data_IF_174985780999
#
_entry.id   IF_174985780999
#
_cell.length_a   1.000
_cell.length_b   1.000
_cell.length_c   1.000
_cell.angle_alpha   90.00
_cell.angle_beta   90.00
_cell.angle_gamma   90.00
#
_symmetry.space_group_name_H-M   'P 1'
#
loop_
_entity.id
_entity.type
_entity.pdbx_description
1 polymer ?
#
# COMPACT_ATOMS: atom_id res chain seq x y z
N UNK A 1 -9.31 4.57 25.58
CA UNK A 1 -8.75 3.70 25.00
C UNK A 1 -9.24 3.47 23.40
N UNK A 2 -7.62 4.08 23.02
CA UNK A 2 -7.46 4.15 21.47
C UNK A 2 -7.87 2.31 21.19
N UNK A 3 -8.66 2.13 19.74
CA UNK A 3 -8.58 0.31 20.03
C UNK A 3 -7.44 0.84 18.81
N UNK A 4 -6.23 1.05 18.63
CA UNK A 4 -5.10 0.98 18.25
C UNK A 4 -3.42 1.14 19.37
N UNK A 5 -3.73 0.98 20.44
CA UNK A 5 -2.98 1.20 21.55
C UNK A 5 -2.72 -0.34 21.84
N UNK A 6 -3.31 -1.49 20.91
CA UNK A 6 -2.98 -3.05 21.29
C UNK A 6 -1.59 -2.95 20.85
N UNK A 7 -0.77 -3.36 21.80
CA UNK A 7 0.68 -4.14 21.19
C UNK A 7 0.83 -4.34 20.20
N UNK A 8 1.88 -4.57 19.09
CA UNK A 8 1.83 -4.91 17.94
C UNK A 8 3.03 -5.93 17.95
N UNK A 9 3.00 -7.11 18.73
CA UNK A 9 3.75 -8.48 18.92
C UNK A 9 4.11 -8.28 16.82
N UNK A 10 5.62 -8.56 16.80
CA UNK A 10 6.29 -8.51 15.84
C UNK A 10 5.51 -9.27 14.73
N UNK A 11 5.05 -9.30 13.67
CA UNK A 11 4.21 -10.30 13.46
C UNK A 11 5.52 -11.29 12.87
N UNK A 12 5.69 -12.66 13.26
CA UNK A 12 6.56 -13.31 12.31
C UNK A 12 5.91 -13.40 11.34
N UNK A 13 7.11 -13.38 10.04
CA UNK A 13 6.90 -13.47 8.85
C UNK A 13 5.94 -15.07 8.66
N UNK A 14 4.79 -14.90 8.18
CA UNK A 14 4.34 -16.14 7.64
C UNK A 14 5.17 -17.22 6.78
N UNK A 15 5.20 -18.65 7.34
CA UNK A 15 5.60 -19.16 6.03
C UNK A 15 5.46 -19.36 4.71
N UNK A 16 6.02 -18.51 3.93
CA UNK A 16 5.52 -19.29 2.36
C UNK A 16 5.91 -20.19 1.62
N UNK A 17 5.13 -20.90 1.61
CA UNK A 17 5.85 -22.15 0.44
C UNK A 17 6.55 -21.60 -0.94
N UNK A 18 7.73 -22.17 -0.96
CA UNK A 18 8.28 -21.23 -2.21
C UNK A 18 8.09 -21.95 -3.66
N UNK A 19 7.28 -21.54 -4.48
CA UNK A 19 7.06 -22.42 -5.78
C UNK A 19 8.36 -22.15 -6.96
N UNK A 20 9.10 -22.81 -7.20
CA UNK A 20 10.11 -21.95 -8.37
C UNK A 20 9.22 -22.09 -9.42
N UNK A 21 8.47 -22.84 -9.73
CA UNK A 21 7.52 -22.36 -11.30
C UNK A 21 7.02 -20.53 -11.29
N UNK A 22 6.99 -20.20 -10.57
CA UNK A 22 6.50 -18.49 -9.70
C UNK A 22 7.54 -17.86 -10.17
N UNK A 23 7.44 -16.58 -11.01
CA UNK A 23 8.00 -15.48 -11.17
C UNK A 23 8.49 -14.67 -9.77
N UNK A 24 9.53 -13.95 -9.66
CA UNK A 24 9.92 -12.78 -8.33
C UNK A 24 9.64 -11.19 -9.36
N UNK A 25 9.92 -10.92 -8.27
CA UNK A 25 9.39 -9.08 -8.53
C UNK A 25 11.12 -9.11 -9.31
N UNK A 26 10.98 -8.08 -9.90
CA UNK A 26 12.02 -7.66 -10.78
C UNK A 26 12.79 -5.96 -9.49
N UNK A 27 13.71 -6.57 -9.00
CA UNK A 27 14.25 -5.61 -7.62
C UNK A 27 15.19 -4.09 -8.64
N UNK A 28 15.11 -3.78 -7.94
CA UNK A 28 15.66 -1.85 -8.24
C UNK A 28 15.31 -0.89 -9.52
N UNK A 29 14.02 -1.47 -9.72
CA UNK A 29 12.90 -0.87 -10.54
C UNK A 29 11.33 -0.33 -9.33
N UNK A 30 10.68 1.09 -10.34
CA UNK A 30 9.71 1.08 -9.79
C UNK A 30 8.56 0.47 -9.34
N UNK A 31 8.27 0.67 -8.36
CA UNK A 31 7.05 -1.07 -8.02
C UNK A 31 5.74 -0.84 -8.73
N UNK A 32 5.66 0.24 -10.12
CA UNK A 32 4.66 -0.01 -10.98
C UNK A 32 5.39 -1.27 -11.80
N UNK A 33 6.40 -1.27 -12.32
CA UNK A 33 7.77 -1.99 -13.07
C UNK A 33 7.93 -3.35 -12.42
N UNK A 34 7.77 -3.47 -11.31
CA UNK A 34 8.60 -4.88 -10.71
C UNK A 34 7.51 -6.05 -10.81
N UNK A 35 6.07 -5.87 -11.38
CA UNK A 35 5.08 -6.63 -11.39
C UNK A 35 5.02 -7.07 -13.12
N UNK A 36 5.68 -7.48 -14.38
CA UNK A 36 5.41 -7.00 -15.69
C UNK A 36 3.71 -8.09 -15.99
N UNK A 37 3.22 -8.37 -14.77
CA UNK A 37 2.19 -9.27 -15.66
C UNK A 37 0.77 -8.51 -16.18
N UNK A 38 0.17 -9.11 -17.07
CA UNK A 38 -1.21 -8.17 -17.82
C UNK A 38 -2.04 -8.31 -16.24
N UNK A 39 -2.62 -6.93 -16.27
CA UNK A 39 -4.16 -6.90 -14.89
C UNK A 39 -4.66 -7.74 -15.52
N UNK A 40 -5.57 -9.26 -14.81
CA UNK A 40 -6.32 -10.43 -15.24
C UNK A 40 -7.53 -9.71 -15.71
N UNK A 41 -8.73 -10.48 -16.39
CA UNK A 41 -9.96 -10.02 -16.37
C UNK A 41 -10.26 -10.01 -14.81
N UNK A 42 -11.15 -8.78 -14.46
CA UNK A 42 -11.70 -8.44 -13.01
C UNK A 42 -13.38 -8.63 -13.05
N UNK A 43 -14.16 -8.48 -12.33
CA UNK A 43 -15.31 -8.97 -12.13
C UNK A 43 -15.94 -7.58 -10.80
N UNK A 44 -16.24 -6.60 -10.61
CA UNK A 44 -16.54 -5.74 -9.47
C UNK A 44 -17.86 -6.18 -9.33
N UNK A 45 -18.66 -6.79 -7.81
CA UNK A 45 -19.84 -6.54 -7.69
C UNK A 45 -19.66 -5.85 -6.37
N UNK A 46 -21.17 -5.20 -5.91
CA UNK A 46 -21.95 -4.31 -4.82
C UNK A 46 -23.16 -4.90 -4.55
N UNK A 47 -23.70 -4.45 -3.44
CA UNK A 47 -24.94 -4.48 -3.10
C UNK A 47 -25.65 -3.72 -3.97
N UNK A 48 -27.28 -4.74 -4.49
CA UNK A 48 -27.70 -4.18 -5.34
C UNK A 48 -28.63 -2.68 -5.25
N UNK A 49 -28.62 -2.71 -3.73
CA UNK A 49 -28.87 -1.17 -3.50
C UNK A 49 -27.89 0.06 -3.78
N UNK A 50 -26.44 -0.14 -4.60
CA UNK A 50 -25.70 0.29 -4.63
C UNK A 50 -25.64 0.72 -6.23
N UNK A 51 -26.65 0.22 -6.83
CA UNK A 51 -26.00 -0.11 -8.43
C UNK A 51 -26.21 1.35 -8.91
N UNK A 52 -26.61 2.96 -8.45
CA UNK A 52 -27.13 3.97 -8.66
C UNK A 52 -25.78 4.84 -8.44
N UNK A 53 -24.92 4.35 -7.73
CA UNK A 53 -23.74 4.63 -6.94
C UNK A 53 -22.86 5.56 -7.87
N UNK A 54 -22.50 6.79 -7.82
CA UNK A 54 -21.60 7.36 -8.67
C UNK A 54 -20.24 7.27 -9.26
N UNK A 55 -19.53 6.28 -9.51
CA UNK A 55 -18.48 5.79 -9.01
C UNK A 55 -17.36 6.89 -9.65
N UNK A 56 -17.44 7.68 -10.58
CA UNK A 56 -16.83 9.11 -10.76
C UNK A 56 -16.94 9.95 -9.72
N UNK A 57 -17.62 9.91 -8.70
CA UNK A 57 -17.52 10.42 -7.36
C UNK A 57 -16.23 9.80 -6.26
N UNK A 58 -15.83 8.72 -6.48
CA UNK A 58 -15.31 8.06 -5.88
C UNK A 58 -13.43 9.08 -5.35
N UNK A 59 -13.19 9.24 -4.53
CA UNK A 59 -12.02 10.06 -4.39
C UNK A 59 -10.66 9.15 -3.79
N UNK A 60 -11.04 8.05 -3.21
CA UNK A 60 -10.32 7.05 -2.42
C UNK A 60 -10.92 5.66 -2.55
N UNK A 61 -10.16 4.94 -2.52
CA UNK A 61 -10.17 3.43 -2.51
C UNK A 61 -9.21 2.45 -1.27
N UNK A 62 -9.79 2.14 -0.55
CA UNK A 62 -9.21 1.36 0.53
C UNK A 62 -9.27 -0.55 0.37
N UNK A 63 -8.13 -0.70 -0.19
CA UNK A 63 -8.25 -2.58 -0.35
C UNK A 63 -7.69 -2.56 1.35
N UNK A 64 -8.99 -4.42 1.73
CA UNK A 64 -8.66 -4.83 2.81
C UNK A 64 -8.13 -6.06 2.11
N UNK A 65 -6.81 -6.64 2.71
CA UNK A 65 -6.66 -8.00 1.44
C UNK A 65 -5.70 -9.05 3.29
N UNK A 66 -5.99 -10.12 3.17
CA UNK A 66 -4.78 -11.12 4.11
C UNK A 66 -3.94 -11.47 3.09
N UNK A 67 -2.59 -11.42 4.02
CA UNK A 67 -1.60 -11.97 3.05
C UNK A 67 -1.73 -13.64 2.48
N UNK A 68 -2.32 -14.27 3.55
CA UNK A 68 -3.20 -15.61 2.60
C UNK A 68 -3.53 -15.15 1.29
N UNK A 69 -4.77 -14.10 0.87
CA UNK A 69 -5.41 -13.85 -0.17
C UNK A 69 -4.34 -13.22 -1.22
N UNK A 70 -3.17 -12.54 -0.76
CA UNK A 70 -2.31 -11.92 -1.77
C UNK A 70 -1.61 -13.01 -2.09
N UNK A 71 -0.67 -14.17 -1.33
CA UNK A 71 -0.24 -15.63 -2.50
C UNK A 71 -0.78 -16.04 -2.90
N UNK A 72 -2.15 -16.19 -3.14
CA UNK A 72 -3.29 -16.79 -4.10
C UNK A 72 -3.74 -15.82 -5.17
N UNK A 73 -3.93 -14.77 -5.09
CA UNK A 73 -3.83 -13.39 -6.22
C UNK A 73 -2.65 -13.19 -7.28
N UNK A 74 -0.97 -13.24 -6.69
CA UNK A 74 -0.06 -13.94 -7.19
C UNK A 74 0.31 -15.07 -8.08
N UNK A 75 0.05 -15.93 -7.13
CA UNK A 75 0.32 -17.46 -7.73
C UNK A 75 -0.81 -17.17 -9.02
N UNK A 76 -2.03 -16.74 -9.10
CA UNK A 76 -2.99 -16.97 -10.11
C UNK A 76 -2.23 -15.88 -11.70
N UNK A 77 -1.67 -15.02 -10.95
CA UNK A 77 -0.51 -14.03 -12.45
C UNK A 77 0.48 -14.48 -12.10
N UNK A 78 1.26 -15.88 -11.79
CA UNK A 78 2.18 -16.46 -11.95
C UNK A 78 3.63 -16.08 -11.09
N UNK A 79 3.03 -15.07 -10.25
CA UNK A 79 3.93 -14.53 -9.37
C UNK A 79 3.83 -15.21 -7.74
N UNK A 80 5.34 -15.35 -7.53
CA UNK A 80 5.49 -15.26 -6.21
C UNK A 80 5.87 -14.20 -5.13
N UNK A 81 4.91 -14.35 -4.31
CA UNK A 81 4.49 -13.08 -2.99
C UNK A 81 5.67 -13.07 -1.76
N UNK A 82 6.19 -11.66 -1.88
CA UNK A 82 7.25 -11.66 -1.44
C UNK A 82 6.57 -10.33 -0.06
N UNK A 83 6.59 -10.98 1.34
CA UNK A 83 6.31 -9.96 2.01
C UNK A 83 7.28 -8.77 2.64
N UNK A 84 8.23 -9.25 2.36
CA UNK A 84 9.96 -8.37 2.66
C UNK A 84 10.06 -7.30 1.84
N UNK A 85 8.84 -6.84 0.75
CA UNK A 85 8.62 -6.02 -0.45
C UNK A 85 7.59 -6.09 -0.82
N UNK A 86 6.66 -5.53 0.25
CA UNK A 86 5.29 -5.22 -0.37
C UNK A 86 5.02 -4.44 -1.20
N UNK A 87 5.56 -3.51 -1.85
CA UNK A 87 4.94 -2.15 -2.87
C UNK A 87 4.54 -2.63 -4.20
N UNK A 88 5.37 -3.27 -4.45
CA UNK A 88 4.88 -3.96 -5.75
C UNK A 88 3.61 -4.67 -5.86
N UNK A 89 3.27 -5.42 -5.17
CA UNK A 89 2.48 -6.16 -4.93
C UNK A 89 0.99 -5.60 -4.90
N UNK A 90 1.30 -4.03 -3.40
CA UNK A 90 0.33 -3.44 -3.73
C UNK A 90 -0.15 -2.66 -4.41
N UNK A 91 1.00 -2.19 -5.16
CA UNK A 91 1.08 -1.15 -6.52
C UNK A 91 -0.19 -1.77 -7.18
N UNK A 92 0.01 -3.47 -7.86
CA UNK A 92 -0.24 -4.47 -8.72
C UNK A 92 -1.82 -4.41 -7.89
N UNK A 93 -2.33 -5.21 -6.72
CA UNK A 93 -3.45 -4.85 -6.70
C UNK A 93 -4.11 -3.49 -6.68
N UNK A 94 -3.73 -2.07 -6.15
CA UNK A 94 -4.11 -1.34 -6.58
C UNK A 94 -4.48 -0.96 -8.43
N UNK A 95 -3.88 -1.45 -9.13
CA UNK A 95 -3.99 -1.91 -10.74
C UNK A 95 -5.33 -2.33 -10.81
N UNK A 96 -5.34 -3.87 -9.89
CA UNK A 96 -6.59 -4.77 -10.38
C UNK A 96 -7.84 -3.99 -10.08
N UNK A 97 -7.99 -3.49 -8.74
CA UNK A 97 -9.08 -2.83 -7.77
C UNK A 97 -9.75 -1.77 -9.11
N UNK A 98 -8.69 -0.37 -9.27
CA UNK A 98 -8.59 0.20 -10.44
C UNK A 98 -9.44 -0.33 -11.46
N UNK A 99 -8.93 -1.25 -12.37
CA UNK A 99 -9.78 -1.78 -13.71
C UNK A 99 -10.79 -2.23 -13.23
N UNK A 100 -11.07 -3.04 -11.78
CA UNK A 100 -12.59 -3.35 -11.60
C UNK A 100 -13.69 -1.93 -11.31
N UNK A 101 -12.96 -1.17 -10.58
CA UNK A 101 -14.01 -0.33 -10.01
C UNK A 101 -14.20 0.94 -11.56
N UNK A 102 -13.57 1.48 -12.09
CA UNK A 102 -13.25 2.17 -13.11
C UNK A 102 -13.01 2.27 -14.26
N UNK A 103 -12.91 1.03 -15.13
CA UNK A 103 -12.00 0.25 -16.18
C UNK A 103 -10.84 1.23 -16.67
N UNK A 104 -10.50 1.64 -15.53
CA UNK A 104 -9.18 2.01 -15.92
C UNK A 104 -7.98 1.74 -14.66
N UNK A 105 -6.90 1.21 -15.25
CA UNK A 105 -5.65 0.15 -14.64
C UNK A 105 -4.56 1.15 -13.92
N UNK A 106 -5.12 2.72 -14.31
CA UNK A 106 -3.89 3.68 -13.50
C UNK A 106 -4.37 4.62 -12.50
N UNK A 107 -5.66 4.52 -12.21
CA UNK A 107 -6.46 5.45 -11.94
C UNK A 107 -5.43 5.47 -10.43
N UNK A 108 -6.13 4.53 -10.03
CA UNK A 108 -5.55 4.36 -8.41
C UNK A 108 -3.68 4.30 -8.30
N UNK A 109 -3.02 5.47 -7.51
CA UNK A 109 -2.13 5.43 -6.81
C UNK A 109 -2.16 5.44 -5.23
N UNK A 110 -1.11 4.35 -4.68
CA UNK A 110 -1.08 4.45 -3.21
C UNK A 110 -1.00 5.68 -2.10
N UNK A 111 -1.75 5.99 -1.45
CA UNK A 111 -1.43 7.25 -0.19
C UNK A 111 -0.90 6.58 0.89
N UNK A 112 -0.92 5.81 1.76
CA UNK A 112 -0.47 4.98 2.57
C UNK A 112 -1.32 3.71 3.06
N UNK A 113 -0.65 2.57 4.03
CA UNK A 113 -1.29 1.34 4.60
C UNK A 113 -0.90 1.38 6.20
N UNK A 114 -1.92 0.49 6.51
CA UNK A 114 -1.55 0.12 7.93
C UNK A 114 -1.63 -1.30 7.64
N UNK A 115 -1.21 -2.31 8.07
CA UNK A 115 -0.85 -3.79 9.20
C UNK A 115 -1.35 -4.05 10.17
N UNK A 116 -2.22 -4.99 10.14
CA UNK A 116 -3.07 -5.33 11.72
C UNK A 116 -3.32 -6.71 11.34
N UNK A 117 -2.59 -7.32 12.19
CA UNK A 117 -2.26 -8.76 12.49
C UNK A 117 -1.92 -9.74 11.00
N UNK A 118 -2.38 -10.04 10.32
CA UNK A 118 -2.42 -11.19 9.03
C UNK A 118 -2.89 -9.94 8.34
N UNK A 119 -3.73 -8.93 7.97
CA UNK A 119 -4.33 -8.24 7.32
C UNK A 119 -3.39 -6.77 6.62
N UNK A 120 -3.55 -6.29 5.60
CA UNK A 120 -3.08 -5.38 5.18
C UNK A 120 -4.05 -4.41 4.45
N UNK A 121 -4.08 -3.47 4.99
CA UNK A 121 -5.22 -1.72 4.53
C UNK A 121 -4.72 -0.71 3.61
N UNK A 122 -4.52 -1.42 2.39
CA UNK A 122 -3.81 0.20 1.29
C UNK A 122 -4.77 0.73 1.09
N UNK A 123 -4.54 2.10 1.22
CA UNK A 123 -4.93 2.62 0.83
C UNK A 123 -4.70 3.78 -0.43
N UNK A 124 -5.48 4.04 -1.68
CA UNK A 124 -5.15 4.51 -3.07
C UNK A 124 -5.86 5.96 -3.10
N UNK A 125 -5.53 6.82 -3.37
CA UNK A 125 -5.77 8.56 -4.24
C UNK A 125 -6.26 8.40 -5.81
N UNK A 126 -7.08 8.52 -6.34
CA UNK A 126 -7.60 8.73 -7.19
C UNK A 126 -7.18 9.74 -8.40
N UNK A 127 -7.02 10.28 -9.68
CA UNK A 127 -6.30 10.94 -10.12
C UNK A 127 -6.84 12.30 -10.14
N UNK A 128 -8.59 12.45 -10.21
CA UNK A 128 -9.10 13.39 -10.02
C UNK A 128 -8.81 13.88 -8.65
N UNK A 129 -9.10 13.30 -7.40
CA UNK A 129 -8.30 14.04 -5.83
C UNK A 129 -7.46 14.36 -6.48
N UNK A 130 -6.54 13.91 -7.09
CA UNK A 130 -4.86 13.91 -6.78
C UNK A 130 -4.38 15.50 -7.36
N UNK A 131 -5.22 15.64 -8.65
CA UNK A 131 -5.57 16.66 -9.34
C UNK A 131 -5.90 17.83 -9.12
N UNK A 132 -6.67 17.78 -8.30
CA UNK A 132 -7.27 18.82 -7.13
C UNK A 132 -6.23 19.14 -6.01
N UNK A 133 -5.93 18.26 -5.49
CA UNK A 133 -4.83 17.95 -4.51
C UNK A 133 -3.58 18.68 -4.53
N UNK A 134 -2.83 18.78 -5.62
CA UNK A 134 -2.01 19.35 -6.22
C UNK A 134 -2.12 21.20 -6.56
N UNK A 135 -3.34 21.01 -7.64
CA UNK A 135 -3.81 22.45 -7.72
C UNK A 135 -3.53 23.28 -6.77
N UNK A 136 -4.75 22.93 -5.72
CA UNK A 136 -4.67 23.44 -3.90
C UNK A 136 -3.46 23.64 -3.58
N UNK A 137 -2.47 22.93 -3.38
CA UNK A 137 -1.06 22.85 -3.31
C UNK A 137 -0.35 23.97 -4.07
N UNK A 138 -0.29 24.23 -5.06
CA UNK A 138 0.36 24.65 -6.40
C UNK A 138 -0.14 26.36 -5.65
N UNK A 139 -1.56 26.93 -5.04
CA UNK A 139 -2.40 27.60 -4.87
C UNK A 139 -2.08 28.24 -3.57
N UNK A 140 -0.72 27.93 -3.17
CA UNK A 140 -0.49 28.01 -1.84
C UNK A 140 -1.25 28.10 -0.36
N UNK A 141 -2.24 26.66 -0.95
CA UNK A 141 -3.64 26.58 -0.23
C UNK A 141 -3.42 25.54 0.94
N UNK A 142 -3.54 25.24 2.15
CA UNK A 142 -3.09 24.50 2.77
C UNK A 142 -4.13 23.33 3.19
N UNK A 143 -3.98 22.27 3.89
CA UNK A 143 -5.40 21.51 4.60
C UNK A 143 -6.16 20.86 3.04
N UNK A 144 -7.27 20.53 3.49
CA UNK A 144 -8.74 19.56 2.30
C UNK A 144 -9.16 20.93 2.41
N UNK A 145 -9.61 21.82 2.83
CA UNK A 145 -10.18 23.13 2.51
C UNK A 145 -10.27 23.53 1.03
N UNK A 146 -11.24 23.17 0.26
CA UNK A 146 -11.44 23.48 -0.89
C UNK A 146 -11.29 21.95 -2.02
N UNK A 147 -11.10 21.28 -1.26
CA UNK A 147 -11.18 19.89 -2.03
C UNK A 147 -12.37 19.35 -1.82
N UNK A 148 -13.06 18.80 -2.70
CA UNK A 148 -13.91 18.00 -2.70
C UNK A 148 -14.19 16.77 -1.38
N UNK A 149 -15.61 16.54 -1.48
CA UNK A 149 -15.37 15.64 -0.11
C UNK A 149 -15.16 14.77 -0.22
N UNK A 150 -14.48 14.05 0.79
CA UNK A 150 -13.96 12.50 0.71
C UNK A 150 -14.80 11.72 0.68
N UNK A 151 -15.18 10.43 -0.83
CA UNK A 151 -15.77 9.80 -0.73
C UNK A 151 -15.01 8.43 -0.94
N UNK A 152 -15.29 7.40 -0.06
CA UNK A 152 -13.92 6.61 0.17
C UNK A 152 -14.77 4.97 -0.45
N UNK A 153 -14.52 3.99 -0.89
CA UNK A 153 -14.87 2.69 -0.80
C UNK A 153 -13.82 1.64 -0.42
N UNK A 154 -14.42 0.85 0.14
CA UNK A 154 -13.84 -0.31 0.60
C UNK A 154 -13.77 -1.39 -0.32
N UNK A 155 -12.88 -1.90 -1.07
CA UNK A 155 -12.53 -3.03 -2.08
C UNK A 155 -11.97 -4.35 -1.02
N UNK A 156 -12.65 -5.66 -1.46
CA UNK A 156 -12.00 -6.73 -0.89
C UNK A 156 -12.08 -8.11 -2.31
N UNK A 157 -10.95 -8.47 -1.96
CA UNK A 157 -11.19 -9.24 -3.32
C UNK A 157 -11.59 -10.69 -2.79
N UNK A 158 -12.15 -11.43 -3.69
CA UNK A 158 -12.53 -12.89 -3.55
C UNK A 158 -11.37 -13.77 -3.77
N UNK A 159 -11.92 -15.43 -3.73
CA UNK A 159 -10.15 -15.93 -4.06
C UNK A 159 -10.34 -16.34 -5.17
N UNK A 160 -9.88 -16.31 -6.30
CA UNK A 160 -9.00 -16.53 -7.62
C UNK A 160 -9.57 -17.87 -7.87
N UNK A 161 -10.60 -17.78 -8.90
CA UNK A 161 -11.00 -19.34 -9.01
C UNK A 161 -10.29 -19.63 -10.93
N UNK A 162 -9.76 -20.85 -10.97
CA UNK A 162 -8.60 -21.06 -12.33
C UNK A 162 -9.59 -20.61 -13.42
N UNK A 163 -9.27 -20.15 -14.46
CA UNK A 163 -10.18 -20.03 -15.78
C UNK A 163 -11.17 -18.43 -15.28
N UNK A 164 -11.48 -18.15 -14.59
CA UNK A 164 -12.63 -17.22 -14.50
C UNK A 164 -11.70 -15.90 -13.73
N UNK A 165 -12.41 -14.51 -14.66
CA UNK A 165 -12.18 -13.30 -13.45
C UNK A 165 -12.48 -13.31 -12.43
N UNK A 166 -10.69 -12.48 -12.06
CA UNK A 166 -10.83 -12.00 -10.23
C UNK A 166 -12.05 -11.24 -9.97
N UNK A 167 -12.78 -11.90 -9.20
CA UNK A 167 -13.97 -11.11 -8.50
C UNK A 167 -12.91 -10.05 -7.19
N UNK A 168 -13.98 -8.90 -7.43
CA UNK A 168 -13.69 -7.69 -6.42
C UNK A 168 -14.89 -7.39 -5.91
N UNK A 169 -15.53 -7.42 -4.53
CA UNK A 169 -16.43 -6.63 -3.88
C UNK A 169 -16.40 -5.28 -3.56
N UNK A 170 -17.30 -4.31 -3.21
CA UNK A 170 -16.76 -3.46 -3.43
C UNK A 170 -18.24 -2.80 -2.22
N UNK A 171 -17.83 -1.92 -1.41
CA UNK A 171 -18.70 -0.72 -0.78
C UNK A 171 -18.41 0.36 -0.27
N UNK A 172 -19.47 1.51 0.30
CA UNK A 172 -18.83 2.63 0.58
C UNK A 172 -17.99 1.92 2.10
N UNK A 173 -17.23 3.00 2.24
CA UNK A 173 -16.12 2.69 3.90
C UNK A 173 -17.15 3.17 4.58
N UNK A 174 -16.50 2.55 5.54
CA UNK A 174 -16.70 2.33 7.11
C UNK A 174 -16.20 3.97 7.69
N UNK A 175 -16.91 4.63 8.48
CA UNK A 175 -16.39 5.81 9.07
C UNK A 175 -15.10 5.59 9.56
N UNK A 176 -14.60 4.55 10.29
CA UNK A 176 -13.50 4.60 10.81
C UNK A 176 -12.07 4.80 9.72
N UNK A 177 -12.32 3.91 8.07
CA UNK A 177 -11.27 4.46 6.48
C UNK A 177 -11.55 5.66 6.39
N UNK A 178 -12.90 6.28 6.34
CA UNK A 178 -13.05 7.68 6.20
C UNK A 178 -11.69 8.61 6.73
N UNK A 179 -12.06 8.39 8.70
CA UNK A 179 -11.60 9.47 9.68
C UNK A 179 -10.07 9.35 9.18
N UNK A 180 -9.44 7.97 8.53
CA UNK A 180 -8.32 7.69 8.38
C UNK A 180 -7.39 8.40 7.83
N UNK A 181 -8.30 8.30 6.09
CA UNK A 181 -8.17 8.78 4.64
C UNK A 181 -7.82 10.44 5.14
N UNK A 182 -8.49 11.17 6.09
CA UNK A 182 -8.44 12.37 6.03
C UNK A 182 -7.01 12.95 6.60
N UNK A 183 -7.44 12.08 7.73
CA UNK A 183 -5.95 12.29 8.69
C UNK A 183 -4.28 11.89 7.76
N UNK A 184 -4.29 11.00 6.81
CA UNK A 184 -3.21 11.14 5.97
C UNK A 184 -3.54 12.17 4.85
N UNK A 185 -4.10 12.68 4.48
CA UNK A 185 -4.40 13.52 3.32
C UNK A 185 -4.22 14.86 4.02
N UNK A 186 -4.09 15.29 5.36
CA UNK A 186 -3.86 16.24 6.29
C UNK A 186 -2.46 16.50 6.71
N UNK A 187 -1.95 15.42 6.81
CA UNK A 187 -0.37 14.88 6.96
C UNK A 187 0.53 14.76 5.92
N UNK A 188 -0.28 14.67 4.64
CA UNK A 188 0.39 14.96 3.21
C UNK A 188 0.44 16.39 2.59
N UNK A 189 0.22 17.21 3.14
CA UNK A 189 -0.61 18.59 3.25
C UNK A 189 0.72 19.18 4.42
N UNK A 190 1.27 18.44 5.12
CA UNK A 190 2.20 19.47 5.60
C UNK A 190 3.92 18.95 5.63
N UNK A 191 5.16 19.85 5.39
CA UNK A 191 6.43 19.48 5.66
C UNK A 191 6.78 18.11 7.18
N UNK A 192 6.82 17.23 6.37
CA UNK A 192 7.23 15.84 7.34
C UNK A 192 8.56 16.93 8.19
N UNK A 193 8.07 17.10 9.42
CA UNK A 193 8.89 17.26 10.86
C UNK A 193 9.48 15.90 10.78
N UNK A 194 11.11 15.66 10.86
CA UNK A 194 11.71 14.09 11.40
C UNK A 194 11.46 13.80 12.02
N UNK A 195 10.14 12.89 12.90
CA UNK A 195 10.18 12.31 14.03
C UNK A 195 8.78 11.22 13.72
N UNK A 196 9.10 10.40 13.03
CA UNK A 196 8.17 9.11 13.42
C UNK A 196 8.67 8.15 14.27
N UNK A 197 7.86 7.94 15.48
CA UNK A 197 8.34 7.12 16.28
C UNK A 197 8.20 6.00 16.45
N UNK A 198 7.86 5.42 15.03
CA UNK A 198 7.69 4.39 15.08
C UNK A 198 8.60 3.66 14.53
N UNK A 199 10.05 3.72 13.95
CA UNK A 199 10.58 3.18 14.07
C UNK A 199 11.83 2.05 14.94
N UNK A 200 11.44 0.79 14.88
CA UNK A 200 12.27 0.13 16.17
C UNK A 200 13.47 0.48 15.62
N UNK A 201 14.47 1.07 16.65
CA UNK A 201 15.53 1.46 16.75
C UNK A 201 16.08 0.51 16.78
N UNK A 202 17.26 0.19 15.72
CA UNK A 202 18.09 -1.01 15.62
C UNK A 202 19.06 -0.54 16.72
N UNK A 203 19.06 -1.63 17.97
CA UNK A 203 19.85 -1.54 19.27
C UNK A 203 20.95 -1.76 18.40
N UNK A 204 22.08 -0.49 18.59
CA UNK A 204 23.62 -0.28 18.75
C UNK A 204 24.25 -1.13 19.80
N UNK A 205 23.93 -2.04 20.18
CA UNK A 205 24.92 -2.67 21.20
C UNK A 205 26.16 -3.44 20.93
N UNK A 206 27.34 -3.19 20.91
CA UNK A 206 28.18 -3.66 21.25
C UNK A 206 28.79 -4.57 19.96
N UNK A 207 30.79 -4.46 20.52
CA UNK A 207 31.13 -3.37 20.81
C UNK A 207 32.26 -2.45 20.35
N UNK A 208 33.00 -2.07 21.43
CA UNK A 208 34.14 -0.92 20.84
C UNK A 208 35.39 -2.21 20.76
N UNK A 209 35.84 -1.34 19.18
CA UNK A 209 37.57 -1.90 18.71
C UNK A 209 38.16 -1.30 18.71
N UNK A 210 39.17 -0.31 19.62
CA UNK A 210 39.96 0.37 19.92
C UNK A 210 41.25 0.49 18.29
N UNK A 211 40.80 1.28 17.94
CA UNK A 211 41.72 1.61 16.63
C UNK A 211 43.35 1.65 17.10
N UNK A 212 44.07 0.67 17.85
CA UNK A 212 45.72 1.08 18.04
C UNK A 212 46.40 1.66 16.85
N UNK A 213 46.67 3.00 16.90
CA UNK A 213 47.72 3.69 15.80
C UNK A 213 49.45 2.69 16.36
N UNK A 214 49.59 1.90 15.22
CA UNK A 214 50.90 2.22 15.03
C UNK A 214 52.32 2.97 14.81
N UNK A 215 52.98 3.80 15.86
CA UNK A 215 53.65 4.80 15.21
C UNK A 215 54.50 4.52 13.80
N UNK A 216 54.79 5.39 12.65
CA UNK A 216 55.86 5.26 11.69
C UNK A 216 57.55 5.39 12.24
N UNK A 217 58.48 4.94 12.22
CA UNK A 217 59.72 5.06 12.96
C UNK A 217 60.35 5.41 11.37
N UNK A 218 60.53 7.49 11.74
CA UNK A 218 61.43 7.75 10.60
C UNK A 218 62.66 7.37 11.13
N UNK A 219 63.98 6.95 10.84
CA UNK A 219 64.67 6.65 10.68
C UNK A 219 65.68 7.46 9.54
N UNK A 220 65.97 8.46 9.03
CA UNK A 220 67.68 8.78 7.85
C UNK A 220 68.62 8.98 9.21
N UNK A 221 69.98 8.20 8.87
CA UNK A 221 71.23 8.63 9.63
C UNK A 221 72.07 7.28 9.29
#
# INVERSE_FOLDING_TARGET
MDPFDIPIEPIRPPHIEIDPSLRTITRGVDSRAAIDAAVPEVRATTDVHLNNFEKSTVTHVVIQVTISRQVQIFKYIGYQYDWAVPSPFWDFLGRIASKAIFDDQVDLRELNFVAIGRREFVAYTTSTWRAAANAQKAAGLAGLEGLPPLNVIEVNFKKPQPGQPIEVTWAPARALFTAKIREWNERAGKPLDHQNPDKPQADKTGPDVEETALPSSGGEA
#
